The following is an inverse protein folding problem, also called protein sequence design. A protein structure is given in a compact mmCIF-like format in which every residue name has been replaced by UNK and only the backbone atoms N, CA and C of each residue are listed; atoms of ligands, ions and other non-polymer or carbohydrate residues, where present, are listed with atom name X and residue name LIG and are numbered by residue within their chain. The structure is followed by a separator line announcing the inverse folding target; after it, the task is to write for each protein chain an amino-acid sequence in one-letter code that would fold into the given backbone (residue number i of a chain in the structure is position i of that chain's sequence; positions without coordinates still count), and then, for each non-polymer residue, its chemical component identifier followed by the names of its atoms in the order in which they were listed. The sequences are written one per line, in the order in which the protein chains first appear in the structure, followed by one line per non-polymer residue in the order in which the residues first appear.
data_IF_654603073857
#
_entry.id   IF_654603073857
#
_cell.length_a   1.000
_cell.length_b   1.000
_cell.length_c   1.000
_cell.angle_alpha   90.00
_cell.angle_beta   90.00
_cell.angle_gamma   90.00
#
_symmetry.space_group_name_H-M   'P 1'
#
loop_
_entity.id
_entity.type
_entity.pdbx_description
1 polymer ?
#
# COMPACT_ATOMS: atom_id res chain seq x y z
N UNK A 1 -48.00 -12.50 23.48
CA UNK A 1 -46.56 -11.92 22.98
C UNK A 1 -45.79 -12.69 22.82
N UNK A 2 -45.01 -13.55 22.31
CA UNK A 2 -43.88 -14.23 22.59
C UNK A 2 -42.42 -13.62 22.29
N UNK A 3 -41.71 -13.20 23.31
CA UNK A 3 -40.53 -12.49 23.02
C UNK A 3 -39.25 -13.94 23.53
N UNK A 4 -38.35 -14.39 22.66
CA UNK A 4 -37.46 -15.28 21.92
C UNK A 4 -36.53 -14.86 22.38
N UNK A 5 -36.36 -15.65 23.64
CA UNK A 5 -34.65 -15.30 24.09
C UNK A 5 -33.26 -15.69 22.81
N UNK A 6 -32.94 -14.97 21.93
CA UNK A 6 -31.66 -15.48 21.13
C UNK A 6 -30.36 -15.67 21.77
N UNK A 7 -30.35 -16.88 22.56
CA UNK A 7 -29.06 -17.26 23.31
C UNK A 7 -27.83 -17.12 22.76
N UNK A 8 -27.88 -15.87 22.04
CA UNK A 8 -26.18 -15.71 21.92
C UNK A 8 -25.15 -14.57 22.69
N UNK A 9 -24.91 -15.23 23.37
CA UNK A 9 -24.56 -14.41 24.88
C UNK A 9 -22.42 -13.78 24.24
N UNK A 10 -23.01 -12.56 23.40
CA UNK A 10 -22.24 -11.73 22.60
C UNK A 10 -20.98 -11.32 23.75
N UNK A 11 -20.46 -11.76 24.01
CA UNK A 11 -19.26 -11.28 24.64
C UNK A 11 -18.81 -9.67 23.99
N UNK A 12 -18.76 -8.63 24.56
CA UNK A 12 -18.27 -7.79 23.88
C UNK A 12 -16.54 -7.66 24.14
N UNK A 13 -15.75 -8.35 22.60
CA UNK A 13 -14.50 -8.58 22.23
C UNK A 13 -14.20 -7.33 22.45
N UNK A 14 -13.59 -6.68 23.48
CA UNK A 14 -12.60 -6.06 23.29
C UNK A 14 -11.22 -6.42 22.61
N UNK A 15 -11.05 -6.10 21.29
CA UNK A 15 -10.40 -7.03 20.42
C UNK A 15 -9.42 -4.84 20.25
N UNK A 16 -8.77 -4.82 21.66
CA UNK A 16 -7.06 -4.44 21.15
C UNK A 16 -6.21 -5.35 20.67
N UNK A 17 -6.47 -5.47 19.10
CA UNK A 17 -5.78 -5.94 18.88
C UNK A 17 -4.37 -5.14 18.47
N UNK A 18 -3.19 -5.86 19.18
CA UNK A 18 -1.92 -5.09 19.78
C UNK A 18 -1.41 -5.56 18.41
N UNK A 19 -1.05 -5.06 17.16
CA UNK A 19 -0.36 -4.73 15.92
C UNK A 19 0.43 -5.17 16.28
N UNK A 20 1.27 -5.57 15.69
CA UNK A 20 2.87 -5.84 15.95
C UNK A 20 3.78 -4.27 15.38
N UNK A 21 4.70 -3.58 16.39
CA UNK A 21 4.70 -2.63 16.15
C UNK A 21 5.75 -2.58 14.82
N UNK A 22 6.47 -3.75 14.22
CA UNK A 22 7.27 -3.35 12.94
C UNK A 22 6.23 -3.09 11.73
N UNK A 23 5.14 -4.27 11.63
CA UNK A 23 3.66 -4.08 11.04
C UNK A 23 3.06 -2.79 11.23
N UNK A 24 3.19 -2.25 11.95
CA UNK A 24 2.27 -0.98 12.28
C UNK A 24 3.50 -0.08 11.75
N UNK A 25 4.46 -0.10 11.74
CA UNK A 25 5.07 1.18 11.07
C UNK A 25 5.67 1.25 9.49
N UNK A 26 5.38 -0.12 8.95
CA UNK A 26 5.27 -0.48 7.81
C UNK A 26 4.53 -0.02 7.03
N UNK A 27 3.09 -0.08 7.69
CA UNK A 27 1.81 0.34 6.91
C UNK A 27 2.23 2.02 6.96
N UNK A 28 2.61 2.76 8.31
CA UNK A 28 2.32 4.03 8.25
C UNK A 28 3.35 4.82 7.58
N UNK A 29 4.49 4.00 7.06
CA UNK A 29 5.46 4.40 6.34
C UNK A 29 4.56 4.21 4.71
N UNK A 30 4.43 2.84 4.32
CA UNK A 30 3.44 3.00 3.14
C UNK A 30 2.26 4.52 2.70
N UNK A 31 1.25 4.40 3.71
CA UNK A 31 0.28 5.64 4.09
C UNK A 31 1.06 6.76 3.75
N UNK A 32 2.24 7.11 4.49
CA UNK A 32 2.55 8.08 3.89
C UNK A 32 3.23 8.68 3.19
N UNK A 33 3.81 7.59 2.09
CA UNK A 33 4.66 7.81 1.13
C UNK A 33 2.76 7.76 -0.27
N UNK A 34 1.80 7.39 0.24
CA UNK A 34 0.49 7.32 -1.12
C UNK A 34 0.44 8.94 -0.46
N UNK A 35 0.31 9.27 1.03
CA UNK A 35 -0.48 10.73 0.68
C UNK A 35 0.91 11.52 0.18
N UNK A 36 1.79 11.35 -0.36
CA UNK A 36 2.80 12.74 -0.99
C UNK A 36 2.67 12.48 -2.54
N UNK A 37 1.70 12.12 -3.21
CA UNK A 37 0.86 12.04 -4.48
C UNK A 37 1.22 13.52 -4.52
N UNK A 38 1.77 13.92 -5.65
CA UNK A 38 2.08 15.76 -6.09
C UNK A 38 1.05 15.73 -6.60
N UNK A 39 -0.06 16.76 -6.74
CA UNK A 39 -0.79 16.74 -8.10
C UNK A 39 -0.72 17.44 -8.83
N UNK A 40 0.72 18.01 -8.78
CA UNK A 40 1.03 18.74 -10.36
C UNK A 40 2.92 18.09 -10.78
N UNK A 41 3.20 16.76 -10.26
CA UNK A 41 4.20 16.07 -10.00
C UNK A 41 4.52 16.28 -11.65
N UNK A 42 5.91 16.52 -12.05
CA UNK A 42 6.06 16.31 -13.50
C UNK A 42 6.21 15.24 -13.50
N UNK A 43 6.68 14.44 -15.28
CA UNK A 43 7.16 12.74 -15.13
C UNK A 43 8.06 11.92 -13.99
N UNK A 44 9.46 13.17 -14.18
CA UNK A 44 9.99 12.45 -13.52
C UNK A 44 9.83 11.90 -11.54
N UNK A 45 9.12 13.45 -11.21
CA UNK A 45 8.75 13.35 -9.98
C UNK A 45 7.72 11.98 -9.98
N UNK A 46 6.41 11.69 -10.83
CA UNK A 46 5.44 11.06 -10.61
C UNK A 46 6.35 9.51 -10.71
N UNK A 47 7.16 9.54 -11.56
CA UNK A 47 7.78 7.85 -11.33
C UNK A 47 8.75 7.73 -9.81
N UNK A 48 9.42 8.93 -9.94
CA UNK A 48 10.04 8.59 -8.42
C UNK A 48 9.34 8.44 -7.47
N UNK A 49 8.11 8.96 -7.01
CA UNK A 49 7.27 8.69 -6.08
C UNK A 49 6.44 7.17 -6.31
N UNK A 50 6.01 6.90 -7.80
CA UNK A 50 6.05 5.55 -7.97
C UNK A 50 6.63 4.16 -7.26
N UNK A 51 8.09 4.45 -7.78
CA UNK A 51 9.35 4.15 -6.99
C UNK A 51 9.28 3.74 -5.75
N UNK A 52 8.92 4.31 -5.54
CA UNK A 52 8.83 5.13 -3.45
C UNK A 52 7.78 4.17 -3.06
N UNK A 53 6.53 4.07 -3.38
CA UNK A 53 5.71 3.21 -3.44
C UNK A 53 5.68 1.67 -3.21
N UNK A 54 6.56 0.90 -4.09
CA UNK A 54 7.34 -0.17 -4.53
C UNK A 54 8.28 -0.48 -3.81
N UNK A 55 8.91 0.13 -2.97
CA UNK A 55 10.07 0.17 -2.28
C UNK A 55 9.48 -0.01 -0.90
N UNK A 56 8.06 0.82 -0.68
CA UNK A 56 7.53 0.59 0.75
C UNK A 56 6.26 -0.91 0.79
N UNK A 57 5.91 -1.13 -0.31
CA UNK A 57 5.40 -2.29 -0.64
C UNK A 57 6.15 -3.96 -0.34
N UNK A 58 7.44 -3.43 -0.81
CA UNK A 58 8.47 -4.62 -0.58
C UNK A 58 8.66 -4.78 1.08
N UNK A 59 8.98 -3.72 1.96
CA UNK A 59 9.06 -3.68 3.13
C UNK A 59 8.08 -4.15 3.51
N UNK A 60 7.07 -3.99 3.94
CA UNK A 60 5.65 -4.40 3.93
C UNK A 60 5.43 -6.06 3.49
N UNK A 61 5.87 -6.23 2.60
CA UNK A 61 5.84 -7.93 2.42
C UNK A 61 6.86 -9.00 3.30
N UNK A 62 7.73 -8.10 3.78
CA UNK A 62 8.70 -8.68 4.37
C UNK A 62 8.40 -9.26 5.68
N UNK A 63 7.33 -8.20 6.15
CA UNK A 63 6.46 -8.27 7.49
C UNK A 63 5.45 -9.02 7.77
N UNK A 64 4.73 -8.76 6.97
CA UNK A 64 3.10 -9.13 6.75
C UNK A 64 3.61 -10.90 6.78
N UNK A 65 2.71 -11.65 8.16
CA UNK A 65 2.63 -13.03 8.14
C UNK A 65 1.84 -13.70 7.62
N UNK A 66 1.00 -13.76 6.55
CA UNK A 66 0.22 -14.26 5.89
C UNK A 66 0.77 -14.24 4.08
N UNK A 67 1.27 -15.26 3.42
CA UNK A 67 1.84 -15.48 2.35
C UNK A 67 1.41 -14.62 1.21
N UNK A 68 -0.01 -15.13 0.84
CA UNK A 68 -1.03 -14.61 0.57
C UNK A 68 -0.25 -12.96 0.02
N UNK A 69 -0.85 -12.45 1.33
CA UNK A 69 -0.75 -10.71 1.70
C UNK A 69 0.53 -10.35 0.95
N UNK A 70 1.30 -11.06 1.40
CA UNK A 70 3.43 -10.78 0.76
C UNK A 70 3.36 -11.12 -0.47
N UNK A 71 3.10 -12.29 -1.28
CA UNK A 71 2.52 -12.11 -2.78
C UNK A 71 1.76 -11.22 -3.15
N UNK A 72 0.38 -10.16 -2.74
CA UNK A 72 -0.62 -9.34 -3.09
C UNK A 72 0.66 -7.97 -2.95
N UNK A 73 1.42 -7.98 -2.35
CA UNK A 73 2.09 -6.70 -1.94
C UNK A 73 3.75 -6.79 -2.69
N UNK A 74 3.95 -7.64 -3.17
CA UNK A 74 4.75 -7.92 -4.15
C UNK A 74 4.45 -7.34 -5.43
N UNK A 75 3.78 -7.95 -5.86
CA UNK A 75 2.76 -7.90 -6.90
C UNK A 75 2.41 -6.17 -7.58
N UNK A 76 1.88 -6.00 -6.48
CA UNK A 76 1.38 -4.39 -6.50
C UNK A 76 2.96 -3.74 -6.48
N UNK A 77 3.83 -4.43 -5.74
CA UNK A 77 5.03 -3.69 -5.86
C UNK A 77 5.93 -3.55 -7.22
N UNK A 78 5.72 -4.61 -7.99
CA UNK A 78 6.04 -4.49 -9.06
C UNK A 78 5.39 -3.88 -10.33
N UNK A 79 3.83 -4.14 -10.29
CA UNK A 79 2.98 -2.95 -11.28
C UNK A 79 3.92 -1.56 -10.84
N UNK A 80 3.50 -1.67 -9.68
CA UNK A 80 4.73 0.54 -9.55
C UNK A 80 5.68 0.38 -9.77
N UNK A 81 6.57 -0.30 -9.86
CA UNK A 81 7.94 -0.09 -10.40
C UNK A 81 7.44 -0.37 -12.69
N UNK A 82 6.80 -1.13 -12.72
CA UNK A 82 6.35 -1.20 -14.41
C UNK A 82 6.05 0.31 -14.91
N UNK A 83 5.06 1.24 -13.79
CA UNK A 83 4.51 2.24 -14.01
C UNK A 83 5.45 3.24 -13.88
N UNK A 84 6.20 2.94 -13.21
CA UNK A 84 7.46 4.28 -13.10
C UNK A 84 8.10 4.11 -14.09
N UNK A 85 8.66 2.96 -14.34
CA UNK A 85 9.40 2.71 -16.28
C UNK A 85 8.89 3.28 -17.17
N UNK A 86 7.40 3.06 -17.08
CA UNK A 86 6.84 3.51 -18.36
C UNK A 86 6.75 5.21 -18.66
N UNK A 87 6.44 5.75 -17.54
CA UNK A 87 6.07 7.00 -17.44
C UNK A 87 7.41 7.47 -17.66
N UNK A 88 8.49 6.96 -17.61
CA UNK A 88 9.78 7.61 -17.78
C UNK A 88 10.45 7.02 -19.04
N UNK A 89 10.07 6.50 -19.92
CA UNK A 89 10.09 6.54 -21.30
C UNK A 89 9.31 7.10 -22.22
N UNK A 90 8.14 8.35 -21.54
CA UNK A 90 6.93 8.66 -21.94
C UNK A 90 7.62 9.81 -21.99
N UNK A 91 8.09 10.24 -20.79
CA UNK A 91 8.73 11.37 -20.35
C UNK A 91 9.83 11.90 -20.94
N UNK A 92 10.65 11.03 -21.63
CA UNK A 92 11.59 11.02 -22.75
C UNK A 92 11.16 11.09 -24.21
N UNK A 93 10.30 10.37 -24.50
CA UNK A 93 9.51 11.04 -25.65
C UNK A 93 9.09 12.26 -25.80
N UNK A 94 8.71 12.73 -24.99
CA UNK A 94 7.81 14.03 -24.53
C UNK A 94 8.96 15.68 -25.09
N UNK A 95 9.96 14.98 -23.89
CA UNK A 95 10.92 16.20 -24.01
C UNK A 95 12.34 16.02 -25.43
N UNK A 96 11.70 15.02 -26.31
CA UNK A 96 12.28 14.76 -27.99
C UNK A 96 11.28 15.40 -28.90
N UNK A 97 10.47 16.06 -28.84
CA UNK A 97 9.63 16.24 -29.42
C UNK A 97 9.46 17.99 -29.13
N UNK A 98 9.98 18.65 -28.43
CA UNK A 98 10.01 20.18 -27.94
C UNK A 98 11.05 20.86 -28.29
#
# INVERSE_FOLDING_TARGET
MKVVHDGVNRVPIERSLVVDPVLKHALRHLRFVKSRQLSNADFVEFADWRERIAEALDALAGVLVFKEDRSRARAEATAAREEAAEVRRRGEIGASER
#
